data_IF_453148094877
#
_entry.id   IF_453148094877
#
_cell.length_a   1.000
_cell.length_b   1.000
_cell.length_c   1.000
_cell.angle_alpha   90.00
_cell.angle_beta   90.00
_cell.angle_gamma   90.00
#
_symmetry.space_group_name_H-M   'P 1'
#
loop_
_entity.id
_entity.type
_entity.pdbx_description
1 polymer ?
#
# COMPACT_ATOMS: atom_id res chain seq x y z
N UNK A 1 20.67 22.06 2.19
CA UNK A 1 20.67 21.00 3.33
C UNK A 1 20.53 21.75 4.64
N UNK A 2 19.33 21.44 5.57
CA UNK A 2 19.56 21.97 6.95
C UNK A 2 20.31 21.52 7.57
N UNK A 3 21.22 21.43 7.74
CA UNK A 3 22.38 20.41 8.43
C UNK A 3 21.90 20.77 9.80
N UNK A 4 21.33 21.83 10.30
CA UNK A 4 21.74 21.68 11.94
C UNK A 4 20.17 21.21 12.32
N UNK A 5 19.16 20.73 11.89
CA UNK A 5 18.42 20.10 11.31
C UNK A 5 18.40 18.74 12.16
N UNK A 6 19.30 17.91 10.83
CA UNK A 6 20.06 16.95 11.18
C UNK A 6 20.92 16.58 11.79
N UNK A 7 21.70 17.52 12.34
CA UNK A 7 22.33 17.09 13.86
C UNK A 7 21.22 16.67 14.90
N UNK A 8 20.91 17.64 15.01
CA UNK A 8 19.94 17.63 16.18
C UNK A 8 18.74 16.60 16.38
N UNK A 9 18.60 16.09 14.91
CA UNK A 9 17.53 14.91 14.62
C UNK A 9 18.63 13.67 15.02
N UNK A 10 19.64 13.66 13.93
CA UNK A 10 20.76 12.58 14.70
C UNK A 10 21.16 12.69 16.05
N UNK A 11 21.09 13.24 16.50
CA UNK A 11 21.70 13.57 18.61
C UNK A 11 20.43 11.93 18.70
N UNK A 12 18.98 11.97 18.25
CA UNK A 12 17.94 11.21 18.67
C UNK A 12 17.68 9.99 17.79
N UNK A 13 19.00 9.59 17.22
CA UNK A 13 18.32 8.50 16.27
C UNK A 13 18.86 7.36 17.00
N UNK A 14 19.80 6.95 17.83
CA UNK A 14 19.59 6.00 18.92
C UNK A 14 18.39 5.36 19.91
N UNK A 15 17.52 6.72 19.90
CA UNK A 15 16.31 6.59 21.05
C UNK A 15 15.31 6.18 20.24
N UNK A 16 15.42 6.70 18.75
CA UNK A 16 14.31 6.40 18.02
C UNK A 16 14.93 4.81 17.17
N UNK A 17 15.61 4.45 17.41
CA UNK A 17 15.78 3.18 16.40
C UNK A 17 15.07 1.94 17.69
N UNK A 18 15.93 2.57 18.94
CA UNK A 18 15.54 1.36 19.73
C UNK A 18 13.55 1.48 19.81
N UNK A 19 12.64 2.63 19.44
CA UNK A 19 11.21 2.87 19.23
C UNK A 19 11.09 1.94 18.15
N UNK A 20 11.47 1.82 16.97
CA UNK A 20 11.28 0.84 15.57
C UNK A 20 11.78 -0.73 15.83
N UNK A 21 12.77 -0.50 16.73
CA UNK A 21 12.80 -2.06 16.76
C UNK A 21 12.25 -2.76 17.93
N UNK A 22 12.10 -1.84 18.71
CA UNK A 22 10.91 -3.14 19.66
C UNK A 22 9.54 -2.89 19.05
N UNK A 23 8.84 -2.29 17.82
CA UNK A 23 7.93 -2.38 17.40
C UNK A 23 8.75 -3.48 16.06
N UNK A 24 9.63 -3.82 15.80
CA UNK A 24 10.24 -5.06 14.76
C UNK A 24 9.76 -5.93 14.94
N UNK A 25 10.54 -6.03 16.43
CA UNK A 25 10.46 -7.25 17.73
C UNK A 25 9.39 -8.21 18.22
N UNK A 26 8.24 -7.08 18.11
CA UNK A 26 6.94 -7.81 18.21
C UNK A 26 5.78 -7.60 17.14
N UNK A 27 5.70 -8.27 16.08
CA UNK A 27 5.03 -7.95 14.92
C UNK A 27 3.73 -8.31 15.16
N UNK A 28 2.95 -7.85 14.64
CA UNK A 28 1.27 -7.80 14.96
C UNK A 28 0.83 -8.34 13.63
N UNK A 29 -0.91 -8.89 13.63
CA UNK A 29 -1.08 -9.02 11.99
C UNK A 29 -1.75 -8.20 11.77
N UNK A 30 -2.25 -7.60 10.48
CA UNK A 30 -3.41 -6.80 10.28
C UNK A 30 -5.13 -7.24 10.96
N UNK A 31 -5.34 -5.84 11.64
CA UNK A 31 -6.51 -6.25 12.23
C UNK A 31 -6.44 -6.54 13.95
N UNK A 32 -5.44 -6.78 14.57
CA UNK A 32 -5.20 -7.35 15.83
C UNK A 32 -3.89 -7.01 16.45
N UNK A 33 -3.06 -5.72 15.87
CA UNK A 33 -2.37 -4.63 16.57
C UNK A 33 -2.59 -4.38 17.62
N UNK A 34 -2.99 -5.08 18.63
CA UNK A 34 -3.53 -4.15 20.16
C UNK A 34 -2.05 -4.25 20.69
N UNK A 35 -0.98 -4.27 20.93
CA UNK A 35 -0.08 -3.58 21.50
C UNK A 35 0.75 -2.44 20.95
N UNK A 36 0.83 -2.86 19.45
CA UNK A 36 1.72 -1.59 18.74
C UNK A 36 0.71 -0.26 18.71
N UNK A 37 -1.18 -0.54 18.90
CA UNK A 37 -1.51 0.71 19.03
C UNK A 37 -1.58 1.11 20.15
N UNK A 38 -0.89 0.55 21.47
CA UNK A 38 -1.38 1.04 22.58
C UNK A 38 -0.03 1.34 22.97
N UNK A 39 0.66 1.08 22.51
CA UNK A 39 2.43 1.47 22.26
C UNK A 39 2.57 2.96 22.20
N UNK A 40 1.97 3.04 20.53
CA UNK A 40 2.03 4.24 19.74
C UNK A 40 1.63 5.57 20.56
N UNK A 41 0.55 5.04 21.28
CA UNK A 41 -0.34 6.07 22.03
C UNK A 41 0.15 6.48 23.09
N UNK A 42 1.17 5.23 23.82
CA UNK A 42 1.86 5.87 24.77
C UNK A 42 2.92 7.03 24.41
N UNK A 43 3.56 6.30 23.77
CA UNK A 43 4.37 7.47 22.78
C UNK A 43 3.37 8.86 22.78
N UNK A 44 2.73 8.63 21.81
CA UNK A 44 2.11 10.07 21.95
C UNK A 44 1.79 10.72 22.62
N UNK A 45 1.13 10.06 24.15
CA UNK A 45 1.04 10.82 25.03
C UNK A 45 2.28 11.42 26.13
N UNK A 46 3.48 10.17 26.06
CA UNK A 46 5.09 11.14 26.64
C UNK A 46 5.45 12.19 25.79
N UNK A 47 4.98 12.42 24.78
CA UNK A 47 5.52 13.57 23.66
C UNK A 47 4.68 14.98 24.70
N UNK A 48 3.43 14.58 25.13
CA UNK A 48 2.36 15.85 25.40
C UNK A 48 1.29 16.05 24.80
N UNK A 49 0.90 15.20 23.82
CA UNK A 49 0.07 15.08 22.73
C UNK A 49 -1.40 15.10 22.96
N UNK A 50 -2.31 15.14 22.19
CA UNK A 50 -3.66 14.86 22.68
C UNK A 50 -3.78 13.56 22.05
N UNK A 51 -4.36 12.52 22.66
CA UNK A 51 -4.57 11.67 21.42
C UNK A 51 -5.74 11.24 21.43
N UNK A 52 -6.29 10.25 20.63
CA UNK A 52 -7.55 10.09 20.62
C UNK A 52 -7.27 8.32 19.83
N UNK A 53 -7.56 7.49 20.84
CA UNK A 53 -7.39 5.67 20.22
C UNK A 53 -9.18 5.80 19.55
N UNK A 54 -9.01 4.04 19.51
CA UNK A 54 -10.28 3.56 18.86
C UNK A 54 -10.94 4.18 17.47
N UNK A 55 -9.93 4.75 16.69
CA UNK A 55 -10.42 5.07 15.38
C UNK A 55 -10.15 3.97 14.16
N UNK A 56 -11.56 3.41 14.19
CA UNK A 56 -11.89 1.83 12.79
C UNK A 56 -11.34 0.98 14.35
N UNK A 57 -11.04 0.83 15.31
CA UNK A 57 -10.87 -0.15 16.44
C UNK A 57 -9.68 0.02 17.05
N UNK A 58 -8.25 -0.13 16.37
CA UNK A 58 -7.13 0.01 16.32
C UNK A 58 -6.61 1.55 16.46
N UNK A 59 -7.35 2.12 15.26
CA UNK A 59 -6.60 3.22 15.05
C UNK A 59 -6.39 4.37 16.06
N UNK A 60 -4.87 4.99 15.81
CA UNK A 60 -4.52 6.22 16.90
C UNK A 60 -4.29 7.78 16.30
N UNK A 61 -4.51 8.71 16.64
CA UNK A 61 -4.40 9.68 16.17
C UNK A 61 -3.81 10.45 17.35
N UNK A 62 -2.76 11.07 17.26
CA UNK A 62 -1.68 12.46 18.23
C UNK A 62 -2.01 13.93 17.67
N UNK A 63 -2.94 14.45 18.37
CA UNK A 63 -3.02 15.97 17.97
C UNK A 63 -2.42 17.12 18.83
N UNK A 64 -1.35 17.69 17.86
CA UNK A 64 -0.85 19.33 18.29
C UNK A 64 -1.57 20.08 18.05
N UNK A 65 -2.34 20.60 18.87
CA UNK A 65 -3.13 21.91 18.96
C UNK A 65 -2.68 23.02 18.41
N UNK A 66 -3.02 23.00 17.07
CA UNK A 66 -3.47 25.11 16.82
C UNK A 66 -4.66 24.60 15.30
N UNK A 67 -4.85 23.37 15.08
CA UNK A 67 -5.55 23.37 14.42
C UNK A 67 -6.39 21.91 14.31
N UNK A 68 -7.37 21.49 13.53
CA UNK A 68 -8.39 19.71 13.23
C UNK A 68 -9.56 20.75 12.20
N UNK A 69 -10.09 19.60 11.71
CA UNK A 69 -10.20 18.27 11.70
C UNK A 69 -9.79 17.05 10.30
N UNK A 70 -9.82 16.01 10.17
CA UNK A 70 -10.28 15.09 8.80
C UNK A 70 -9.55 13.32 9.29
N UNK A 71 -10.95 12.49 9.37
CA UNK A 71 -10.54 11.33 9.59
C UNK A 71 -10.86 10.30 9.30
N UNK A 72 -10.14 8.99 8.97
CA UNK A 72 -10.78 7.51 8.59
C UNK A 72 -10.37 6.96 6.83
N UNK A 73 -9.57 6.44 6.78
CA UNK A 73 -9.41 5.09 5.88
C UNK A 73 -9.86 4.35 5.01
N UNK A 74 -9.40 3.32 4.82
CA UNK A 74 -9.75 2.62 3.57
C UNK A 74 -10.09 1.80 2.95
N UNK A 75 -10.01 0.59 1.75
CA UNK A 75 -10.58 -0.43 1.33
C UNK A 75 -9.96 -1.75 0.13
N UNK A 76 -10.17 -2.76 0.08
CA UNK A 76 -9.08 -3.97 -0.74
C UNK A 76 -8.79 -3.56 -2.10
N UNK A 77 -9.60 -4.14 -3.40
CA UNK A 77 -10.23 -5.07 -4.15
C UNK A 77 -10.26 -6.58 -2.96
N UNK A 78 -11.48 -7.39 -3.51
CA UNK A 78 -11.22 -8.97 -3.19
C UNK A 78 -12.38 -9.59 -4.15
N UNK A 79 -11.85 -11.09 -4.79
CA UNK A 79 -13.04 -11.18 -5.29
C UNK A 79 -12.44 -13.16 -5.17
N UNK A 80 -13.56 -13.99 -5.46
CA UNK A 80 -13.44 -15.65 -4.75
C UNK A 80 -14.63 -15.74 -6.17
N UNK A 81 -14.09 -17.42 -6.96
CA UNK A 81 -14.66 -17.88 -8.03
C UNK A 81 -14.78 -18.90 -7.53
N UNK A 82 -15.54 -20.15 -7.10
CA UNK A 82 -16.64 -21.31 -6.95
C UNK A 82 -16.46 -21.75 -8.38
N UNK A 83 -15.52 -22.72 -9.04
CA UNK A 83 -16.49 -24.12 -9.51
C UNK A 83 -17.04 -25.29 -9.34
N UNK A 84 -17.88 -25.35 -10.02
CA UNK A 84 -18.83 -27.04 -9.51
C UNK A 84 -18.54 -27.43 -10.73
N UNK A 85 -18.33 -28.66 -10.43
CA UNK A 85 -18.47 -30.00 -11.63
C UNK A 85 -19.01 -31.53 -10.96
N UNK A 86 -18.62 -32.62 -11.34
CA UNK A 86 -19.52 -33.35 -10.67
C UNK A 86 -18.16 -34.93 -10.74
N UNK A 87 -18.14 -35.21 -9.26
CA UNK A 87 -17.24 -35.94 -8.62
C UNK A 87 -17.18 -37.51 -9.71
N UNK A 88 -16.16 -38.26 -10.01
CA UNK A 88 -16.15 -39.45 -10.64
C UNK A 88 -15.14 -40.38 -10.28
N UNK A 89 -14.76 -41.87 -10.26
CA UNK A 89 -13.72 -42.42 -9.75
C UNK A 89 -13.01 -42.42 -11.41
N UNK A 90 -11.93 -42.25 -10.64
CA UNK A 90 -10.79 -41.60 -12.01
C UNK A 90 -10.27 -42.72 -12.75
N UNK A 91 -10.00 -44.10 -12.41
CA UNK A 91 -9.80 -45.03 -13.74
C UNK A 91 -10.87 -45.21 -13.96
N UNK A 92 -12.64 -44.95 -13.99
CA UNK A 92 -13.50 -46.04 -14.36
C UNK A 92 -14.03 -44.54 -15.24
N UNK A 93 -14.15 -42.98 -15.12
CA UNK A 93 -15.64 -42.97 -15.29
C UNK A 93 -14.77 -41.14 -15.87
N UNK A 94 -13.89 -40.99 -16.07
CA UNK A 94 -13.23 -39.47 -16.31
C UNK A 94 -13.98 -39.08 -17.28
N UNK A 95 -14.68 -39.70 -18.76
CA UNK A 95 -14.98 -39.16 -19.54
C UNK A 95 -16.63 -38.76 -19.25
N UNK A 96 -17.02 -39.39 -18.11
CA UNK A 96 -18.15 -38.62 -17.47
C UNK A 96 -18.23 -37.85 -16.15
N UNK A 97 -17.78 -37.40 -16.16
CA UNK A 97 -17.07 -36.46 -14.67
C UNK A 97 -16.60 -35.43 -15.20
N UNK A 98 -17.38 -34.05 -15.06
CA UNK A 98 -16.55 -32.78 -15.13
C UNK A 98 -15.63 -32.22 -14.08
N UNK A 99 -14.51 -32.59 -14.36
CA UNK A 99 -13.40 -32.65 -13.27
C UNK A 99 -13.13 -30.63 -13.17
N UNK A 100 -13.28 -30.05 -12.08
CA UNK A 100 -12.83 -29.11 -12.18
C UNK A 100 -11.24 -28.75 -11.47
N UNK A 101 -10.72 -29.60 -11.51
CA UNK A 101 -9.15 -29.36 -11.54
C UNK A 101 -8.66 -28.95 -12.67
N UNK A 102 -9.00 -29.30 -13.75
CA UNK A 102 -8.33 -29.39 -15.27
C UNK A 102 -9.19 -27.82 -15.50
N UNK A 103 -10.44 -27.62 -15.23
CA UNK A 103 -10.83 -26.03 -15.02
C UNK A 103 -10.33 -25.02 -14.60
N UNK A 104 -9.39 -25.26 -13.24
CA UNK A 104 -9.01 -24.56 -12.50
C UNK A 104 -7.69 -24.08 -12.97
N UNK A 105 -6.57 -25.12 -13.18
CA UNK A 105 -5.29 -24.93 -13.69
C UNK A 105 -5.68 -24.11 -15.24
N UNK A 106 -6.50 -24.27 -16.12
CA UNK A 106 -6.82 -23.36 -17.16
C UNK A 106 -7.32 -21.57 -16.90
N UNK A 107 -7.98 -21.78 -16.08
CA UNK A 107 -8.48 -20.44 -15.72
C UNK A 107 -7.24 -19.27 -14.58
N UNK A 108 -6.55 -20.39 -14.15
CA UNK A 108 -4.93 -19.36 -13.63
C UNK A 108 -4.86 -19.46 -14.54
N UNK A 109 -4.60 -20.00 -15.61
CA UNK A 109 -3.28 -20.05 -16.84
C UNK A 109 -3.92 -18.83 -17.60
N UNK A 110 -5.32 -18.28 -18.05
CA UNK A 110 -6.00 -17.40 -18.36
C UNK A 110 -5.80 -16.20 -18.07
N UNK A 111 -6.02 -15.85 -16.49
CA UNK A 111 -5.71 -14.83 -15.64
C UNK A 111 -4.79 -13.94 -16.32
N UNK A 112 -3.58 -14.83 -16.34
CA UNK A 112 -2.44 -13.99 -16.81
C UNK A 112 -2.43 -12.84 -18.05
N UNK A 113 -3.84 -13.52 -19.00
CA UNK A 113 -3.99 -12.51 -19.99
C UNK A 113 -4.64 -11.15 -19.81
N UNK A 114 -5.56 -11.44 -18.97
CA UNK A 114 -6.56 -10.02 -18.26
C UNK A 114 -5.43 -8.47 -18.31
N UNK A 115 -4.55 -8.42 -17.90
CA UNK A 115 -3.30 -7.30 -17.79
C UNK A 115 -2.26 -7.55 -19.20
N UNK A 116 -1.99 -8.68 -19.58
CA UNK A 116 -0.91 -8.50 -20.64
C UNK A 116 -1.33 -8.39 -21.84
N UNK A 117 -2.79 -8.31 -21.99
CA UNK A 117 -3.09 -7.84 -23.69
C UNK A 117 -4.39 -7.54 -23.46
N UNK A 118 -4.82 -7.22 -22.52
CA UNK A 118 -5.86 -6.40 -22.04
C UNK A 118 -5.75 -4.74 -22.28
N UNK A 119 -4.77 -4.61 -21.39
CA UNK A 119 -3.97 -2.80 -20.47
C UNK A 119 -2.80 -2.59 -21.82
N UNK A 120 -3.04 -1.42 -22.27
CA UNK A 120 -2.33 -0.63 -22.88
C UNK A 120 -0.86 -0.16 -22.07
N UNK A 121 0.38 -0.03 -22.34
CA UNK A 121 1.24 0.43 -21.45
C UNK A 121 1.65 1.49 -22.34
N UNK A 122 1.01 2.49 -21.79
CA UNK A 122 0.91 3.86 -22.09
C UNK A 122 1.31 4.49 -20.64
N UNK A 123 2.64 5.07 -20.88
CA UNK A 123 3.53 5.70 -19.37
C UNK A 123 2.82 7.04 -19.22
N UNK A 124 2.34 7.59 -20.03
CA UNK A 124 1.75 9.35 -20.38
C UNK A 124 -0.71 9.02 -19.91
N UNK A 125 -0.74 8.40 -19.92
CA UNK A 125 -1.79 7.93 -19.66
C UNK A 125 -2.11 7.93 -17.62
N UNK A 126 -3.05 8.55 -17.46
CA UNK A 126 -3.69 8.24 -15.83
C UNK A 126 -4.05 7.77 -15.81
N UNK A 127 -4.93 6.39 -17.30
CA UNK A 127 -6.10 5.22 -17.15
C UNK A 127 -5.39 4.58 -16.79
N UNK A 128 -4.06 4.17 -16.26
CA UNK A 128 -3.44 2.37 -16.17
C UNK A 128 -3.82 1.97 -14.73
N UNK A 129 -4.87 2.19 -13.84
CA UNK A 129 -5.32 1.98 -13.04
C UNK A 129 -6.39 2.40 -12.56
N UNK A 130 -7.53 3.31 -13.80
CA UNK A 130 -8.50 4.02 -13.19
C UNK A 130 -9.91 2.79 -13.17
N UNK A 131 -10.80 3.34 -13.09
CA UNK A 131 -12.10 2.58 -12.90
C UNK A 131 -12.27 2.31 -14.39
N UNK A 132 -12.07 2.40 -15.34
CA UNK A 132 -11.95 1.47 -16.73
C UNK A 132 -11.25 0.42 -16.34
N UNK A 133 -9.79 0.27 -16.08
CA UNK A 133 -9.16 -0.70 -15.97
C UNK A 133 -9.46 -2.00 -14.89
N UNK A 134 -10.36 -1.45 -13.70
CA UNK A 134 -10.85 -1.95 -12.70
C UNK A 134 -11.95 -3.22 -13.39
N UNK A 135 -13.18 -2.27 -14.55
CA UNK A 135 -14.46 -2.47 -15.33
C UNK A 135 -13.17 -3.57 -15.87
N UNK A 136 -12.61 -3.32 -16.80
CA UNK A 136 -12.16 -4.52 -17.24
C UNK A 136 -11.56 -5.45 -16.98
N UNK A 137 -10.91 -5.59 -15.49
CA UNK A 137 -10.84 -6.75 -14.90
C UNK A 137 -11.68 -7.63 -14.62
N UNK A 138 -12.80 -6.73 -13.90
CA UNK A 138 -13.91 -7.12 -13.29
C UNK A 138 -14.87 -8.29 -14.29
N UNK A 139 -15.16 -6.95 -15.38
CA UNK A 139 -15.56 -8.46 -17.19
C UNK A 139 -14.92 -9.37 -17.32
N UNK A 140 -13.71 -9.18 -17.33
CA UNK A 140 -12.52 -10.27 -18.22
C UNK A 140 -12.61 -11.69 -17.02
N UNK A 141 -12.54 -10.85 -15.76
CA UNK A 141 -12.51 -12.38 -15.01
C UNK A 141 -13.69 -13.05 -15.03
N UNK A 142 -15.12 -12.49 -15.04
CA UNK A 142 -16.24 -12.91 -15.17
C UNK A 142 -16.47 -13.74 -16.51
N UNK A 143 -15.79 -13.13 -17.81
CA UNK A 143 -16.06 -13.63 -19.13
C UNK A 143 -14.73 -14.74 -18.92
N UNK A 144 -13.93 -15.02 -18.51
CA UNK A 144 -13.11 -15.82 -18.54
C UNK A 144 -13.77 -17.35 -17.45
N UNK A 145 -14.11 -16.69 -16.16
CA UNK A 145 -14.92 -17.74 -14.81
C UNK A 145 -15.87 -18.71 -15.87
N UNK A 146 -16.84 -17.76 -16.28
CA UNK A 146 -17.64 -18.91 -17.09
C UNK A 146 -17.84 -19.17 -18.62
N UNK A 147 -16.50 -18.76 -18.93
CA UNK A 147 -16.52 -19.53 -20.35
C UNK A 147 -16.08 -20.69 -20.36
N UNK A 148 -14.37 -20.65 -19.42
CA UNK A 148 -14.03 -21.95 -19.37
C UNK A 148 -14.85 -22.75 -18.41
N UNK A 149 -15.52 -22.47 -17.65
CA UNK A 149 -17.07 -23.49 -16.94
C UNK A 149 -17.26 -24.49 -17.75
N UNK A 150 -18.06 -23.49 -18.74
CA UNK A 150 -19.32 -24.00 -20.05
C UNK A 150 -18.54 -24.99 -20.64
N UNK A 151 -16.81 -24.81 -20.99
CA UNK A 151 -16.10 -25.68 -22.08
C UNK A 151 -16.29 -26.51 -20.78
N UNK A 152 -15.52 -26.90 -20.13
CA UNK A 152 -15.69 -28.11 -19.01
C UNK A 152 -16.44 -28.46 -18.50
N UNK A 153 -17.79 -28.32 -19.10
CA UNK A 153 -18.59 -28.83 -18.47
C UNK A 153 -19.28 -28.43 -17.21
N UNK A 154 -18.65 -27.30 -16.46
CA UNK A 154 -18.37 -27.00 -14.83
C UNK A 154 -19.41 -25.82 -15.07
N UNK A 155 -19.73 -25.36 -13.59
CA UNK A 155 -20.64 -23.78 -13.44
C UNK A 155 -19.49 -23.03 -12.58
N UNK A 156 -19.41 -22.06 -12.98
CA UNK A 156 -18.98 -20.77 -11.94
C UNK A 156 -19.46 -19.75 -11.26
N UNK A 157 -19.12 -19.62 -10.49
CA UNK A 157 -20.02 -18.07 -9.44
C UNK A 157 -18.63 -17.45 -8.99
N UNK A 158 -19.08 -15.90 -9.52
CA UNK A 158 -17.86 -15.02 -9.92
C UNK A 158 -18.49 -14.23 -8.31
N UNK A 159 -17.96 -13.83 -7.30
CA UNK A 159 -18.07 -12.79 -6.26
C UNK A 159 -16.94 -11.68 -6.24
N UNK A 160 -17.04 -10.29 -7.31
CA UNK A 160 -16.22 -9.05 -7.10
C UNK A 160 -16.24 -8.15 -6.52
N UNK A 161 -15.51 -7.71 -5.48
CA UNK A 161 -15.98 -6.96 -4.52
C UNK A 161 -14.85 -5.58 -4.83
N UNK A 162 -15.47 -4.35 -5.62
CA UNK A 162 -14.83 -2.90 -5.79
C UNK A 162 -13.98 -2.44 -5.04
N UNK A 163 -13.09 -2.64 -3.99
CA UNK A 163 -13.07 -2.10 -2.81
C UNK A 163 -11.37 -1.09 -2.52
N UNK A 164 -10.81 -1.26 -3.51
CA UNK A 164 -9.37 -0.43 -3.97
C UNK A 164 -9.42 0.44 -4.86
N UNK A 165 -8.39 1.81 -4.67
CA UNK A 165 -8.37 2.93 -5.78
C UNK A 165 -7.32 3.22 -6.16
N UNK A 166 -6.74 3.60 -7.19
CA UNK A 166 -5.25 4.42 -7.14
C UNK A 166 -4.97 5.33 -6.54
N UNK A 167 -3.82 4.88 -6.09
CA UNK A 167 -3.40 6.26 -5.09
C UNK A 167 -2.32 7.17 -6.29
N UNK A 168 -3.15 8.37 -6.22
CA UNK A 168 -2.73 9.42 -7.01
C UNK A 168 -2.72 10.62 -6.24
N UNK A 169 -1.39 11.20 -6.45
CA UNK A 169 -0.72 12.46 -5.76
C UNK A 169 -1.27 13.79 -6.56
N UNK A 170 -1.71 14.81 -6.13
CA UNK A 170 -1.86 16.04 -6.26
C UNK A 170 -0.74 16.94 -6.56
N UNK A 171 -0.73 17.43 -7.43
CA UNK A 171 0.33 18.41 -8.22
C UNK A 171 1.11 19.12 -7.11
N UNK A 172 0.20 20.61 -6.48
CA UNK A 172 0.42 21.14 -5.77
C UNK A 172 1.41 20.53 -4.37
N UNK A 173 0.69 19.40 -3.88
CA UNK A 173 1.39 19.16 -2.27
C UNK A 173 2.61 17.79 -2.91
N UNK A 174 2.51 17.10 -3.93
CA UNK A 174 3.52 16.88 -4.41
C UNK A 174 4.82 17.68 -5.01
N UNK A 175 4.89 18.83 -5.34
CA UNK A 175 5.80 20.29 -5.33
C UNK A 175 6.22 20.51 -3.67
N UNK A 176 5.24 20.90 -2.87
CA UNK A 176 5.27 21.06 -1.89
C UNK A 176 6.25 19.72 -0.71
N UNK A 177 6.05 18.84 -1.08
CA UNK A 177 6.77 17.57 -0.64
C UNK A 177 8.10 17.83 -1.45
N UNK A 178 8.60 17.94 -2.69
CA UNK A 178 9.80 17.80 -3.30
C UNK A 178 10.70 18.85 -2.63
N UNK A 179 9.74 20.01 -2.43
CA UNK A 179 10.78 21.31 -1.96
C UNK A 179 11.21 21.06 -0.21
N UNK A 180 10.41 20.40 0.09
CA UNK A 180 11.07 19.82 2.07
C UNK A 180 12.08 19.07 1.58
N UNK A 181 11.96 18.05 0.65
CA UNK A 181 12.72 16.69 0.46
C UNK A 181 14.26 17.26 0.17
N UNK A 182 14.21 18.74 -1.20
CA UNK A 182 15.72 19.20 -1.09
C UNK A 182 16.40 19.95 -0.55
N UNK A 183 15.18 20.84 0.58
CA UNK A 183 15.92 21.50 1.47
C UNK A 183 16.71 20.42 2.73
N UNK A 184 16.05 19.19 3.27
CA UNK A 184 16.58 18.33 4.03
C UNK A 184 17.57 17.81 3.35
N UNK A 185 17.61 16.99 1.97
CA UNK A 185 18.59 16.16 1.69
C UNK A 185 19.34 16.73 -0.03
N UNK A 186 19.06 17.77 0.25
CA UNK A 186 19.88 18.50 -1.09
C UNK A 186 18.83 17.73 -2.63
N UNK A 187 19.27 18.72 -3.27
CA UNK A 187 18.75 18.43 -4.80
C UNK A 187 18.92 17.10 -5.79
N UNK A 188 20.19 17.23 -5.70
CA UNK A 188 21.00 16.13 -6.14
C UNK A 188 20.35 14.33 -5.41
N UNK A 189 19.80 14.30 -4.31
CA UNK A 189 19.47 13.62 -3.81
C UNK A 189 17.82 13.62 -3.76
N UNK A 190 17.25 14.14 -4.54
CA UNK A 190 15.76 13.68 -4.54
C UNK A 190 15.07 13.49 -6.24
N UNK A 191 14.72 12.57 -6.90
CA UNK A 191 14.51 11.94 -7.70
C UNK A 191 12.37 12.47 -7.73
N UNK A 192 12.43 13.09 -8.81
CA UNK A 192 10.75 13.97 -9.14
C UNK A 192 10.04 13.23 -10.12
N UNK A 193 11.03 12.14 -10.70
CA UNK A 193 10.41 11.20 -11.95
C UNK A 193 10.48 10.10 -11.34
N UNK A 194 9.65 9.68 -10.46
CA UNK A 194 9.76 8.08 -9.92
C UNK A 194 8.58 7.62 -10.50
N UNK A 195 8.98 6.53 -11.28
CA UNK A 195 7.90 5.60 -12.16
C UNK A 195 6.66 5.37 -11.34
N UNK A 196 5.62 5.39 -11.40
CA UNK A 196 4.70 4.38 -11.03
C UNK A 196 4.67 2.84 -10.79
N UNK A 197 4.46 2.80 -9.33
CA UNK A 197 5.02 1.35 -8.49
C UNK A 197 3.90 0.38 -8.55
N UNK A 198 3.95 -0.93 -8.83
CA UNK A 198 2.80 -1.86 -8.96
C UNK A 198 1.93 -2.57 -8.08
N UNK A 199 2.69 -1.58 -6.31
CA UNK A 199 2.04 -2.06 -5.14
C UNK A 199 0.70 -0.90 -4.62
N UNK A 200 -0.72 -1.51 -4.78
CA UNK A 200 -1.79 -1.37 -3.88
C UNK A 200 -1.26 -0.64 -2.57
N UNK A 201 -1.72 0.80 -2.25
CA UNK A 201 -1.85 1.66 -0.79
C UNK A 201 -3.14 1.99 -0.75
N UNK A 202 -3.72 1.75 0.69
CA UNK A 202 -4.33 2.29 0.97
C UNK A 202 -4.72 4.10 1.49
N UNK A 203 -3.84 4.28 1.80
CA UNK A 203 -3.64 5.82 1.65
C UNK A 203 -3.92 6.70 0.44
N UNK A 204 -4.33 5.68 -0.38
CA UNK A 204 -5.41 6.41 -1.93
C UNK A 204 -6.60 7.12 -1.42
N UNK A 205 -7.26 6.51 -0.34
CA UNK A 205 -8.55 6.97 -0.05
C UNK A 205 -8.01 8.52 1.36
N UNK A 206 -7.28 8.02 1.59
CA UNK A 206 -7.28 9.71 2.01
C UNK A 206 -6.92 10.77 0.95
N UNK A 207 -6.26 10.84 -0.01
CA UNK A 207 -6.35 11.57 -0.99
C UNK A 207 -7.40 12.03 -1.58
N UNK A 208 -8.30 11.07 -1.07
CA UNK A 208 -9.98 11.71 -2.07
C UNK A 208 -10.87 12.42 -1.20
N UNK A 209 -10.15 12.66 0.17
CA UNK A 209 -10.78 13.44 1.02
C UNK A 209 -9.83 14.56 0.99
N UNK A 210 -8.39 14.81 0.81
CA UNK A 210 -7.90 15.89 0.82
C UNK A 210 -7.35 15.85 -0.18
N UNK A 211 -6.44 17.08 -0.76
CA UNK A 211 -4.99 17.11 -1.17
C UNK A 211 -4.03 16.41 -0.48
N UNK A 212 -3.17 16.05 -1.21
CA UNK A 212 -2.28 15.32 -0.86
C UNK A 212 -1.10 14.62 -1.48
N UNK A 213 0.29 14.13 -0.63
CA UNK A 213 0.97 13.46 -1.11
C UNK A 213 1.72 12.42 -0.65
N UNK A 214 1.86 11.28 -1.39
CA UNK A 214 2.13 9.59 -0.57
C UNK A 214 4.27 10.02 -1.53
N UNK A 215 5.20 9.83 -0.65
CA UNK A 215 6.65 9.84 -1.19
C UNK A 215 6.93 8.33 -0.60
N UNK A 216 8.49 8.21 -1.35
CA UNK A 216 8.97 7.13 -1.60
C UNK A 216 10.50 7.80 -0.50
N UNK A 217 10.76 7.34 0.66
CA UNK A 217 11.91 7.44 1.02
C UNK A 217 13.36 6.38 0.85
N UNK A 218 14.33 6.65 0.10
CA UNK A 218 15.33 5.83 -0.17
C UNK A 218 16.19 5.63 1.52
N UNK A 219 16.27 3.56 1.67
CA UNK A 219 16.48 3.40 3.15
C UNK A 219 17.99 2.84 2.83
N UNK A 220 18.79 2.53 1.83
CA UNK A 220 20.08 2.12 1.73
C UNK A 220 20.61 2.50 0.77
N UNK A 221 22.20 3.08 0.72
CA UNK A 221 22.79 3.47 -0.55
C UNK A 221 23.08 2.19 -1.16
N UNK A 222 22.20 1.22 -1.44
CA UNK A 222 22.84 0.24 -2.31
C UNK A 222 21.95 -0.03 -3.65
N UNK A 223 21.90 0.25 -4.97
CA UNK A 223 21.36 0.17 -5.95
C UNK A 223 20.48 -0.80 -5.86
N UNK A 224 20.77 -2.15 -5.03
CA UNK A 224 19.71 -3.64 -5.09
C UNK A 224 19.61 -3.57 -3.08
N UNK A 225 18.60 -3.56 -2.45
CA UNK A 225 18.59 -3.26 -1.52
C UNK A 225 17.34 -4.89 -1.47
N UNK A 226 17.53 -5.49 -0.26
CA UNK A 226 16.67 -6.61 -0.38
C UNK A 226 14.82 -6.00 -0.55
N UNK A 227 13.95 -6.38 -1.07
CA UNK A 227 12.98 -6.16 -1.33
C UNK A 227 11.85 -6.03 -0.18
N UNK A 228 10.95 -5.25 0.04
CA UNK A 228 9.69 -5.20 0.89
C UNK A 228 9.20 -6.77 0.80
N UNK A 229 8.36 -7.40 1.90
CA UNK A 229 8.22 -8.84 2.12
C UNK A 229 9.08 -9.95 1.66
N UNK A 230 9.91 -9.50 1.69
CA UNK A 230 11.30 -10.45 1.75
C UNK A 230 11.47 -10.65 3.33
N UNK A 231 11.56 -12.35 3.37
CA UNK A 231 12.29 -12.74 5.06
C UNK A 231 13.15 -11.92 5.60
N UNK A 232 14.32 -11.76 4.29
CA UNK A 232 15.70 -10.96 4.82
C UNK A 232 15.32 -9.46 4.59
N UNK A 233 14.44 -8.89 4.72
CA UNK A 233 13.94 -7.38 4.61
C UNK A 233 14.82 -6.76 6.26
N UNK A 234 15.58 -5.79 6.13
CA UNK A 234 16.29 -5.18 6.96
C UNK A 234 16.13 -3.22 6.97
N UNK A 235 15.46 -3.07 8.29
CA UNK A 235 15.25 -2.03 7.43
C UNK A 235 16.73 -0.76 8.31
N UNK A 236 17.49 -0.12 7.75
CA UNK A 236 18.11 0.36 7.89
C UNK A 236 17.98 1.91 9.19
N UNK A 237 18.35 1.66 10.27
CA UNK A 237 17.92 2.91 11.47
C UNK A 237 18.91 3.82 11.05
N UNK A 238 19.96 3.94 10.46
CA UNK A 238 20.94 5.33 9.93
C UNK A 238 19.79 6.35 9.04
N UNK A 239 18.83 5.53 8.36
CA UNK A 239 17.96 6.22 7.83
C UNK A 239 16.86 7.47 8.59
N UNK A 240 16.66 6.97 9.93
CA UNK A 240 15.40 7.39 10.56
C UNK A 240 15.83 9.09 10.73
N UNK A 241 16.61 9.36 10.77
CA UNK A 241 17.06 11.10 11.24
C UNK A 241 16.24 11.71 9.48
N UNK A 242 16.60 11.62 8.35
CA UNK A 242 16.15 11.55 7.16
C UNK A 242 14.44 11.96 7.14
N UNK A 243 14.14 11.01 7.60
CA UNK A 243 12.85 10.93 7.67
C UNK A 243 12.03 12.01 8.52
N UNK A 244 12.35 11.87 9.83
CA UNK A 244 11.83 12.99 10.84
C UNK A 244 12.20 14.04 10.29
N UNK A 245 13.73 14.58 9.51
CA UNK A 245 13.91 15.46 9.36
C UNK A 245 12.85 16.46 8.33
N UNK A 246 12.10 15.41 7.30
CA UNK A 246 11.12 15.99 6.04
C UNK A 246 10.12 15.89 6.84
N UNK A 247 9.67 15.15 7.99
CA UNK A 247 8.62 15.73 8.71
C UNK A 247 8.20 17.16 9.70
N UNK A 248 9.15 17.31 10.25
CA UNK A 248 9.37 18.41 11.11
C UNK A 248 9.71 19.56 10.30
N UNK A 249 10.54 19.72 8.41
CA UNK A 249 10.66 20.21 7.46
C UNK A 249 9.24 21.01 7.46
N UNK A 250 8.83 20.05 6.59
CA UNK A 250 7.32 20.05 6.19
C UNK A 250 6.23 20.65 7.08
N UNK A 251 6.20 20.51 8.47
CA UNK A 251 5.39 20.74 9.45
C UNK A 251 5.93 22.04 9.65
N UNK A 252 7.08 22.76 9.24
CA UNK A 252 7.70 24.02 9.35
C UNK A 252 7.03 25.09 8.46
N UNK A 253 7.04 24.15 6.92
CA UNK A 253 6.97 25.09 6.03
C UNK A 253 5.30 25.31 5.83
N UNK A 254 4.39 24.87 6.48
CA UNK A 254 3.31 24.37 6.50
C UNK A 254 2.79 25.40 7.44
N UNK A 255 3.28 25.47 8.26
CA UNK A 255 2.92 26.13 9.53
C UNK A 255 3.35 27.50 10.03
N UNK A 256 4.49 27.85 9.35
CA UNK A 256 4.99 29.33 9.57
C UNK A 256 4.73 30.15 8.65
N UNK A 257 3.96 29.74 7.81
CA UNK A 257 3.61 31.57 7.73
C UNK A 257 3.51 32.73 8.18
#
# INVERSE_FOLDING_TARGET
>A
MNDKLLLKVSDMQTELAIIRQDIHAHPEISMEEERTSTFVASKLRECGLTVTEDIGRLGVVGTLTSLQPGPRMAASDRWYVTFKGTGGHGGIGPHIAADVTMLQAQFIMTLQTIISRNVKNDRYSSDQRCESVRNLIELRINELANNLATVFGCKAHVEYSRAGIPLVNHEEQTKRAIKVAETVIGLANVNKNNDPQMGGEDFAFMLLKRPGAFIFMGINDEAVSVKLHSPDYNFNDDAIPFGVAYWISLVQQELNN
#
